data_IF_678904126139
#
_entry.id   IF_678904126139
#
_cell.length_a   1.000
_cell.length_b   1.000
_cell.length_c   1.000
_cell.angle_alpha   90.00
_cell.angle_beta   90.00
_cell.angle_gamma   90.00
#
_symmetry.space_group_name_H-M   'P 1'
#
loop_
_entity.id
_entity.type
_entity.pdbx_description
1 polymer ?
#
# COMPACT_ATOMS: atom_id res chain seq x y z
N UNK A 1 19.88 -6.55 9.59
CA UNK A 1 19.72 -5.83 8.42
C UNK A 1 18.08 -5.53 8.99
N UNK A 2 17.80 -4.26 9.16
CA UNK A 2 16.80 -3.79 9.10
C UNK A 2 16.33 -3.47 7.99
N UNK A 3 15.47 -4.49 7.18
CA UNK A 3 14.26 -4.00 6.32
C UNK A 3 13.48 -3.31 7.24
N UNK A 4 13.48 -1.72 7.08
CA UNK A 4 11.99 -0.68 7.67
C UNK A 4 11.02 -0.59 6.99
N UNK A 5 9.41 -1.55 7.92
CA UNK A 5 8.62 -0.72 7.63
C UNK A 5 8.38 0.31 8.10
N UNK A 6 8.66 1.42 7.37
CA UNK A 6 7.88 2.97 7.95
C UNK A 6 6.92 2.85 8.49
N UNK A 7 6.53 3.58 9.56
CA UNK A 7 4.93 3.60 10.69
C UNK A 7 4.57 3.85 9.21
N UNK A 8 3.33 3.98 8.87
CA UNK A 8 2.37 4.41 7.96
C UNK A 8 1.05 4.63 9.09
N UNK A 9 0.48 5.98 8.56
CA UNK A 9 -0.53 6.84 8.82
C UNK A 9 -1.61 5.83 7.87
N UNK A 10 -2.22 4.98 8.09
CA UNK A 10 -3.45 4.01 7.78
C UNK A 10 -4.78 3.50 8.60
N UNK A 11 -5.51 3.13 8.01
CA UNK A 11 -7.02 2.54 8.60
C UNK A 11 -6.50 0.58 8.77
N UNK A 12 -6.82 0.37 9.75
CA UNK A 12 -7.04 -1.37 9.94
C UNK A 12 -7.13 -1.89 8.41
N UNK A 13 -6.61 -2.47 7.72
CA UNK A 13 -6.46 -2.90 6.23
C UNK A 13 -7.02 -2.49 5.52
N UNK A 14 -6.86 -0.91 5.67
CA UNK A 14 -7.38 -0.29 4.18
C UNK A 14 -6.18 0.02 3.30
N UNK A 15 -7.01 0.22 2.21
CA UNK A 15 -6.63 0.91 0.90
C UNK A 15 -5.49 1.71 1.06
N UNK A 16 -5.74 3.08 1.70
CA UNK A 16 -4.89 3.77 1.72
C UNK A 16 -3.95 4.14 2.63
N UNK A 17 -2.65 4.39 2.79
CA UNK A 17 -1.64 4.32 3.37
C UNK A 17 -0.60 5.47 3.03
N UNK A 18 -0.50 6.53 4.00
CA UNK A 18 0.53 7.31 3.86
C UNK A 18 1.62 7.65 4.57
N UNK A 19 2.87 8.13 3.84
CA UNK A 19 3.97 8.16 4.49
C UNK A 19 5.05 9.11 4.13
N UNK A 20 5.47 10.16 4.49
CA UNK A 20 6.28 10.63 3.60
C UNK A 20 7.35 10.22 3.53
N UNK A 21 7.68 10.55 1.64
CA UNK A 21 9.22 9.88 1.31
C UNK A 21 10.35 10.57 1.52
N UNK A 22 11.48 9.65 2.63
CA UNK A 22 12.39 9.98 2.66
C UNK A 22 13.81 9.14 2.07
N UNK A 23 14.48 9.54 1.61
CA UNK A 23 15.75 8.62 1.12
C UNK A 23 16.21 7.48 2.28
N UNK A 24 16.20 7.70 3.17
CA UNK A 24 16.62 6.80 3.98
C UNK A 24 16.00 6.97 5.95
N UNK A 25 16.35 6.31 7.00
CA UNK A 25 15.50 6.45 8.23
C UNK A 25 16.03 8.00 9.05
N UNK A 26 17.26 8.25 8.49
CA UNK A 26 18.33 8.81 9.02
C UNK A 26 18.20 10.44 8.02
N UNK A 27 17.22 10.49 7.20
CA UNK A 27 17.28 11.44 6.22
C UNK A 27 16.53 12.86 6.92
N UNK A 28 17.14 14.13 6.96
CA UNK A 28 16.59 15.29 7.40
C UNK A 28 15.63 15.76 6.20
N UNK A 29 15.58 15.16 4.71
CA UNK A 29 14.01 15.85 4.08
C UNK A 29 13.37 15.12 3.75
N UNK A 30 12.36 15.76 3.68
CA UNK A 30 10.83 14.74 3.07
C UNK A 30 10.72 14.93 1.72
N UNK A 31 11.09 14.11 0.63
CA UNK A 31 10.96 14.37 -0.87
C UNK A 31 9.46 14.45 -1.51
N UNK A 32 8.68 15.37 -0.82
CA UNK A 32 7.40 15.59 -1.40
C UNK A 32 6.51 15.43 -0.39
N UNK A 33 5.41 15.40 -0.42
CA UNK A 33 4.24 15.32 0.30
C UNK A 33 3.51 13.80 -0.27
N UNK A 34 3.41 12.88 -0.29
CA UNK A 34 2.89 11.60 -0.62
C UNK A 34 1.47 11.98 -0.64
N UNK A 35 0.69 10.97 -2.01
CA UNK A 35 -0.80 11.05 -1.81
C UNK A 35 -0.87 9.29 -0.86
N UNK A 36 -0.19 8.18 -1.37
CA UNK A 36 -0.52 6.72 -1.38
C UNK A 36 1.10 6.49 -1.46
N UNK A 37 1.13 5.61 -0.93
CA UNK A 37 2.30 4.47 -0.69
C UNK A 37 1.85 2.89 -1.15
N UNK A 38 2.36 2.28 -2.17
CA UNK A 38 1.93 1.20 -2.84
C UNK A 38 2.86 -0.18 -2.94
N UNK A 39 3.95 0.21 -2.71
CA UNK A 39 4.49 -1.06 -2.26
C UNK A 39 5.30 -1.47 -1.11
N UNK A 40 5.96 -2.23 -0.55
CA UNK A 40 7.05 -2.76 0.83
C UNK A 40 7.96 -1.92 0.84
N UNK A 41 8.70 -1.68 -0.29
CA UNK A 41 9.71 -0.63 -0.37
C UNK A 41 9.35 0.97 -0.05
N UNK A 42 7.75 1.40 0.77
CA UNK A 42 7.34 2.63 0.76
C UNK A 42 7.61 3.62 -0.11
N UNK A 43 7.42 2.83 -1.84
CA UNK A 43 7.34 3.79 -2.97
C UNK A 43 5.83 4.25 -2.74
N UNK A 44 6.06 6.04 -2.84
CA UNK A 44 4.79 6.42 -2.62
C UNK A 44 4.51 7.11 -4.62
N UNK A 45 3.02 6.80 -4.54
CA UNK A 45 2.75 7.43 -5.74
C UNK A 45 1.82 8.75 -5.73
N UNK A 46 1.98 9.92 -6.66
CA UNK A 46 1.92 11.14 -6.64
C UNK A 46 2.69 11.85 -6.00
N UNK A 47 2.51 13.20 -5.77
CA UNK A 47 3.15 13.68 -4.62
C UNK A 47 2.54 15.31 -4.58
N UNK A 48 2.02 16.05 -3.42
CA UNK A 48 1.77 17.40 -3.50
C UNK A 48 3.08 18.00 -3.15
N UNK A 49 3.06 19.30 -3.38
CA UNK A 49 4.02 19.82 -3.15
C UNK A 49 3.85 21.51 -3.13
N UNK A 50 3.18 21.73 -1.55
CA UNK A 50 2.70 23.42 -1.58
C UNK A 50 4.06 24.06 -1.81
N UNK A 51 3.86 25.28 -2.02
CA UNK A 51 4.96 26.13 -2.31
C UNK A 51 4.47 27.52 -2.03
N UNK A 52 5.87 28.38 -1.45
CA UNK A 52 5.75 29.95 -1.31
C UNK A 52 6.42 30.34 -2.50
N UNK A 53 6.19 30.78 -3.12
CA UNK A 53 7.05 31.73 -4.08
C UNK A 53 6.40 32.00 -5.45
N UNK A 54 7.18 32.73 -6.14
CA UNK A 54 6.49 33.04 -7.46
C UNK A 54 6.27 31.78 -8.83
N UNK A 55 7.04 30.85 -8.82
CA UNK A 55 6.82 30.34 -10.34
C UNK A 55 6.70 28.54 -8.69
N UNK A 56 5.96 27.96 -9.28
CA UNK A 56 5.63 26.66 -8.86
C UNK A 56 6.75 25.60 -9.19
N UNK A 57 6.92 24.40 -8.09
CA UNK A 57 7.05 23.15 -8.28
C UNK A 57 6.74 21.74 -8.30
N UNK A 58 7.04 21.34 -9.29
CA UNK A 58 6.53 19.68 -9.55
C UNK A 58 6.47 18.87 -8.25
N UNK A 59 7.76 19.25 -7.88
CA UNK A 59 7.93 17.99 -6.76
C UNK A 59 9.18 18.94 -5.85
N UNK A 60 9.16 18.83 -4.86
CA UNK A 60 10.59 19.73 -3.71
C UNK A 60 10.89 18.73 -2.54
N UNK A 61 11.68 19.11 -2.24
CA UNK A 61 12.79 18.87 -0.89
C UNK A 61 12.33 19.17 0.19
N UNK A 62 11.89 19.13 1.38
CA UNK A 62 11.67 19.84 2.35
C UNK A 62 12.66 19.57 3.31
N UNK A 63 13.23 20.17 4.16
CA UNK A 63 13.80 20.31 5.86
C UNK A 63 12.50 20.39 6.33
N UNK A 64 12.56 19.32 7.47
CA UNK A 64 11.50 19.37 8.54
C UNK A 64 12.07 19.20 10.04
N UNK A 65 10.99 19.53 10.48
CA UNK A 65 11.22 19.77 12.45
C UNK A 65 9.69 19.07 12.73
N UNK A 66 9.92 18.79 14.48
CA UNK A 66 8.78 18.61 15.40
C UNK A 66 7.46 17.46 14.70
N UNK A 67 8.30 16.48 14.07
CA UNK A 67 7.12 15.43 13.46
C UNK A 67 6.36 14.35 14.37
N UNK A 68 5.18 14.57 14.65
CA UNK A 68 4.49 13.34 15.24
C UNK A 68 3.56 12.66 14.24
N UNK A 69 3.88 11.76 14.02
CA UNK A 69 3.36 10.37 13.78
C UNK A 69 2.48 9.76 14.34
N UNK A 70 0.95 9.29 14.40
CA UNK A 70 0.08 8.20 14.70
C UNK A 70 -0.62 7.16 14.13
N UNK A 71 -0.71 6.11 14.05
CA UNK A 71 -1.24 5.39 13.04
C UNK A 71 -2.68 6.20 12.12
N UNK A 72 -3.12 7.01 12.55
CA UNK A 72 -4.26 7.50 12.19
C UNK A 72 -4.27 9.33 12.02
N UNK A 73 -3.35 9.86 12.40
CA UNK A 73 -2.53 11.42 11.80
C UNK A 73 -1.26 11.70 11.68
N UNK A 74 -0.54 12.74 10.69
CA UNK A 74 0.52 13.01 10.64
C UNK A 74 0.31 14.74 11.09
N UNK A 75 1.65 15.10 11.61
CA UNK A 75 1.82 16.44 11.65
C UNK A 75 3.34 16.53 11.71
N UNK A 76 3.78 17.74 10.97
CA UNK A 76 5.56 18.14 11.23
C UNK A 76 4.97 19.67 10.34
N UNK A 77 6.79 20.09 10.78
CA UNK A 77 6.67 21.59 10.67
C UNK A 77 7.89 21.74 9.07
N UNK A 78 7.82 22.70 8.25
CA UNK A 78 8.67 22.63 6.70
C UNK A 78 9.56 23.58 7.23
N UNK A 79 10.32 23.26 7.62
CA UNK A 79 11.15 24.84 7.76
C UNK A 79 11.87 25.55 6.66
N UNK A 80 11.93 25.05 5.51
CA UNK A 80 12.54 25.49 4.40
C UNK A 80 11.44 26.48 3.71
N UNK A 81 10.64 26.31 4.00
CA UNK A 81 9.11 27.80 3.73
C UNK A 81 8.05 27.78 4.96
N UNK A 82 8.58 27.49 6.15
CA UNK A 82 7.66 27.78 7.43
C UNK A 82 5.98 27.59 7.36
N UNK A 83 6.52 26.10 7.25
CA UNK A 83 5.02 25.95 7.17
C UNK A 83 4.19 24.42 7.95
N UNK A 84 3.66 24.59 8.48
CA UNK A 84 2.93 23.44 9.36
C UNK A 84 2.35 22.24 7.85
N UNK A 85 2.19 21.29 8.26
CA UNK A 85 1.76 20.35 7.78
C UNK A 85 0.82 19.59 8.37
N UNK A 86 -0.39 18.82 7.75
CA UNK A 86 -0.79 17.83 8.85
C UNK A 86 -1.95 17.24 7.69
N UNK A 87 -1.89 15.68 8.24
CA UNK A 87 -3.05 15.34 7.18
C UNK A 87 -4.16 14.09 8.02
N UNK A 88 -4.63 13.62 7.67
CA UNK A 88 -5.44 12.48 8.28
C UNK A 88 -6.26 11.90 7.22
N UNK A 89 -6.38 10.36 7.51
CA UNK A 89 -6.95 9.44 6.34
C UNK A 89 -8.51 8.80 6.92
N UNK A 90 -8.79 8.27 6.05
CA UNK A 90 -10.68 7.06 5.75
C UNK A 90 -9.36 6.13 5.24
N UNK A 91 -10.57 5.36 4.39
CA UNK A 91 -9.92 3.79 3.90
C UNK A 91 -9.75 3.90 2.17
N UNK A 92 -9.70 5.23 1.72
CA UNK A 92 -10.05 5.41 0.73
C UNK A 92 -9.73 6.79 -0.32
N UNK A 93 -9.34 7.93 0.98
CA UNK A 93 -9.68 9.47 1.42
C UNK A 93 -8.87 9.85 2.45
N UNK A 94 -8.37 11.18 1.73
CA UNK A 94 -7.33 11.79 2.93
C UNK A 94 -8.18 13.49 3.32
N UNK A 95 -7.32 14.07 4.19
CA UNK A 95 -7.59 15.40 3.89
C UNK A 95 -5.97 15.77 4.24
N UNK A 96 -6.13 16.65 3.78
CA UNK A 96 -4.21 17.32 3.90
C UNK A 96 -4.90 19.02 4.52
N UNK A 97 -4.04 19.88 5.63
CA UNK A 97 -4.47 20.73 5.82
C UNK A 97 -2.92 21.24 5.86
N UNK A 98 -2.17 22.41 5.25
CA UNK A 98 -1.22 22.89 5.08
C UNK A 98 -1.80 24.65 5.10
N UNK A 99 -0.70 24.74 6.49
CA UNK A 99 -0.73 26.21 7.32
C UNK A 99 0.98 26.97 6.68
N UNK A 100 0.59 28.27 6.25
CA UNK A 100 1.53 29.00 5.40
C UNK A 100 2.11 29.90 6.59
N UNK A 101 2.99 30.18 6.88
CA UNK A 101 3.35 31.33 8.01
C UNK A 101 4.40 32.29 7.40
N UNK A 102 4.73 32.69 6.24
CA UNK A 102 4.87 33.71 5.73
C UNK A 102 4.06 34.59 4.78
N UNK A 103 4.07 35.56 5.11
CA UNK A 103 2.84 36.94 4.41
C UNK A 103 3.27 37.37 3.16
N UNK A 104 2.96 37.55 2.34
CA UNK A 104 3.33 38.38 1.02
C UNK A 104 3.66 37.70 0.13
N UNK A 105 3.69 36.12 0.63
CA UNK A 105 4.15 35.35 -0.98
C UNK A 105 2.73 34.85 -1.94
N UNK A 106 3.15 34.16 -3.12
CA UNK A 106 2.39 33.22 -3.40
C UNK A 106 1.88 32.17 -2.97
N UNK A 107 0.93 31.42 -3.10
CA UNK A 107 0.66 30.31 -2.43
C UNK A 107 0.47 29.05 -3.79
N UNK A 108 1.09 28.52 -3.66
CA UNK A 108 1.31 27.56 -5.13
C UNK A 108 0.97 25.87 -4.10
N UNK A 109 -0.09 24.99 -4.83
CA UNK A 109 -0.69 23.17 -4.58
C UNK A 109 -0.24 22.93 -5.62
N UNK A 110 1.19 21.96 -5.74
CA UNK A 110 0.96 21.12 -7.10
C UNK A 110 0.95 19.99 -7.00
N UNK A 111 0.05 19.28 -8.09
CA UNK A 111 -0.27 17.71 -7.72
C UNK A 111 0.30 17.26 -8.57
N UNK A 112 1.56 15.75 -8.37
CA UNK A 112 2.43 15.50 -9.38
C UNK A 112 2.24 13.91 -9.64
N UNK A 113 2.04 13.81 -10.90
CA UNK A 113 2.37 12.26 -11.29
C UNK A 113 3.35 11.72 -12.08
N UNK A 114 4.12 10.83 -11.40
CA UNK A 114 5.61 10.22 -12.04
C UNK A 114 4.92 9.44 -13.10
N UNK A 115 5.13 9.46 -14.43
CA UNK A 115 4.79 7.92 -15.25
C UNK A 115 3.38 8.24 -15.27
N UNK A 116 3.02 9.15 -15.25
CA UNK A 116 1.48 9.11 -15.75
C UNK A 116 1.04 10.46 -16.53
N UNK A 117 -0.27 10.63 -15.69
CA UNK A 117 -1.20 11.65 -16.81
C UNK A 117 -1.87 12.68 -15.24
N UNK A 118 -1.95 14.13 -15.09
CA UNK A 118 -2.70 14.85 -14.33
C UNK A 118 -3.66 15.81 -15.13
N UNK A 119 -4.90 16.22 -14.85
CA UNK A 119 -5.92 16.92 -15.88
C UNK A 119 -6.41 17.56 -14.50
N UNK A 120 -6.80 18.83 -15.21
CA UNK A 120 -7.88 19.41 -14.53
C UNK A 120 -9.07 18.98 -14.83
N UNK A 121 -10.58 18.96 -13.76
CA UNK A 121 -11.66 18.08 -14.06
C UNK A 121 -12.56 18.51 -12.70
N UNK A 122 -13.19 19.57 -13.76
CA UNK A 122 -14.26 20.56 -13.17
C UNK A 122 -13.89 21.53 -12.33
N UNK A 123 -14.09 21.30 -10.95
CA UNK A 123 -13.60 22.11 -9.71
C UNK A 123 -11.74 21.78 -9.18
N UNK A 124 -11.59 20.20 -9.50
CA UNK A 124 -10.55 19.67 -9.10
C UNK A 124 -9.56 18.79 -9.70
N UNK A 125 -8.64 18.25 -9.61
CA UNK A 125 -7.75 17.73 -10.07
C UNK A 125 -7.88 16.41 -10.08
N UNK A 126 -8.01 15.50 -11.54
CA UNK A 126 -7.59 13.69 -11.24
C UNK A 126 -6.50 13.49 -12.52
N UNK A 127 -6.20 12.33 -12.43
CA UNK A 127 -5.13 11.65 -13.15
C UNK A 127 -4.94 10.48 -12.38
N UNK A 128 -4.16 9.57 -13.54
CA UNK A 128 -3.62 8.80 -12.40
C UNK A 128 -1.75 8.85 -12.51
N UNK A 129 -1.26 7.46 -11.81
CA UNK A 129 0.31 7.24 -12.09
C UNK A 129 0.33 5.39 -12.36
N UNK A 130 1.04 5.66 -13.31
CA UNK A 130 1.58 4.12 -13.63
C UNK A 130 2.36 3.21 -12.28
N UNK A 131 1.69 1.70 -11.70
CA UNK A 131 2.23 1.70 -11.16
C UNK A 131 3.28 0.25 -11.40
N UNK A 132 2.89 -0.49 -12.44
CA UNK A 132 3.23 -1.84 -13.78
C UNK A 132 2.89 -1.68 -15.01
N UNK A 133 2.59 -2.23 -15.91
CA UNK A 133 2.57 -2.56 -17.22
C UNK A 133 1.17 -2.74 -16.76
N UNK A 134 0.52 -3.25 -16.25
CA UNK A 134 -0.91 -3.52 -16.37
C UNK A 134 -1.83 -2.90 -14.89
N UNK A 135 -1.21 -2.19 -14.21
CA UNK A 135 -1.69 -1.00 -12.82
C UNK A 135 -1.35 -0.31 -13.05
N UNK A 136 -2.55 0.92 -12.74
CA UNK A 136 -2.76 2.30 -12.52
C UNK A 136 -3.12 2.66 -11.08
N UNK A 137 -2.72 3.71 -10.41
CA UNK A 137 -3.61 3.55 -9.05
C UNK A 137 -4.33 5.51 -9.96
N UNK A 138 -5.01 5.77 -9.40
CA UNK A 138 -5.82 6.71 -9.54
C UNK A 138 -6.13 7.47 -8.39
N UNK A 139 -6.34 9.13 -9.16
CA UNK A 139 -6.38 10.23 -7.81
C UNK A 139 -7.48 11.18 -8.72
N UNK A 140 -8.28 11.91 -7.45
CA UNK A 140 -9.36 12.65 -7.59
C UNK A 140 -9.14 14.00 -6.10
N UNK A 141 -8.61 14.96 -6.55
CA UNK A 141 -8.45 16.03 -5.41
C UNK A 141 -9.33 16.83 -5.75
N UNK A 142 -9.53 17.47 -4.72
CA UNK A 142 -10.17 19.09 -4.44
C UNK A 142 -9.47 19.90 -3.41
N UNK A 143 -9.80 20.95 -3.68
CA UNK A 143 -9.11 22.46 -2.62
C UNK A 143 -10.72 23.29 -2.02
N UNK A 144 -10.53 23.42 -0.74
CA UNK A 144 -11.86 24.34 -0.04
C UNK A 144 -11.90 25.38 -0.95
N UNK A 145 -10.41 26.56 -0.89
CA UNK A 145 -10.47 27.17 -1.19
C UNK A 145 -10.14 26.83 -3.02
N UNK A 146 -10.99 28.03 -3.56
CA UNK A 146 -11.09 27.78 -5.24
C UNK A 146 -9.60 28.49 -5.81
N UNK A 147 -8.88 27.78 -6.72
CA UNK A 147 -7.18 28.28 -7.38
C UNK A 147 -7.59 29.81 -7.86
N UNK A 148 -6.99 30.76 -7.86
CA UNK A 148 -7.36 31.86 -9.02
C UNK A 148 -6.48 31.81 -10.32
N UNK A 149 -5.69 30.83 -10.38
CA UNK A 149 -4.92 30.37 -11.39
C UNK A 149 -4.69 29.17 -11.85
N UNK A 150 -4.02 28.87 -12.80
CA UNK A 150 -4.03 26.85 -13.32
C UNK A 150 -2.95 27.15 -13.97
N UNK A 151 -1.74 26.13 -13.69
CA UNK A 151 -0.44 25.70 -14.67
C UNK A 151 0.00 24.48 -14.78
N UNK A 152 -0.14 24.35 -16.27
CA UNK A 152 -0.03 22.89 -16.38
C UNK A 152 1.65 22.77 -16.66
N UNK A 153 2.55 21.42 -15.93
CA UNK A 153 3.95 21.68 -16.06
C UNK A 153 3.74 19.99 -16.52
N UNK A 154 4.66 20.03 -17.74
CA UNK A 154 4.77 18.15 -18.36
C UNK A 154 6.40 18.32 -18.81
N UNK A 155 6.94 17.28 -18.23
CA UNK A 155 8.29 17.31 -18.41
C UNK A 155 8.61 15.50 -18.84
N UNK A 156 9.75 14.88 -19.46
CA UNK A 156 9.84 13.42 -19.33
C UNK A 156 9.31 12.00 -18.21
N UNK A 157 9.29 13.00 -16.99
CA UNK A 157 9.02 12.02 -15.99
C UNK A 157 7.80 12.62 -15.30
N UNK A 158 7.35 13.95 -15.18
CA UNK A 158 6.37 14.67 -14.32
C UNK A 158 4.77 14.83 -15.21
N UNK A 159 3.72 14.70 -14.67
CA UNK A 159 2.72 15.38 -15.36
C UNK A 159 2.26 15.88 -14.39
N UNK A 160 1.86 17.67 -14.09
CA UNK A 160 1.91 18.33 -12.89
C UNK A 160 0.41 19.20 -12.83
N UNK A 161 -0.37 19.48 -12.64
CA UNK A 161 -0.95 20.58 -12.36
C UNK A 161 -0.77 21.38 -11.12
N UNK A 162 -0.62 22.99 -11.09
CA UNK A 162 -0.35 23.80 -10.32
C UNK A 162 -1.24 24.73 -10.17
N UNK A 163 -1.41 24.96 -8.68
CA UNK A 163 -3.22 25.50 -8.45
C UNK A 163 -2.39 26.65 -7.54
N UNK A 164 -2.19 27.86 -8.12
CA UNK A 164 -2.61 29.18 -7.54
C UNK A 164 -3.74 29.52 -6.72
N UNK A 165 -3.49 30.18 -5.45
CA UNK A 165 -4.39 30.40 -4.52
C UNK A 165 -3.92 32.12 -4.48
N UNK A 166 -5.14 32.97 -3.92
CA UNK A 166 -5.34 34.65 -3.61
C UNK A 166 -4.75 34.74 -2.59
N UNK A 167 -3.36 35.50 -2.46
CA UNK A 167 -2.49 36.26 -2.10
C UNK A 167 -3.01 36.34 -0.82
N UNK A 168 -2.06 36.13 0.47
CA UNK A 168 -2.98 35.89 1.52
C UNK A 168 -3.19 35.36 2.15
N UNK A 169 -3.30 34.16 1.07
CA UNK A 169 -3.36 32.75 1.92
C UNK A 169 -2.83 32.16 3.15
N UNK A 170 -3.23 32.17 3.71
CA UNK A 170 -2.78 31.17 5.12
C UNK A 170 -3.01 29.82 5.64
N UNK A 171 -4.21 29.58 4.72
CA UNK A 171 -3.91 28.05 4.84
C UNK A 171 -4.87 27.26 3.94
N UNK A 172 -4.79 25.78 3.53
CA UNK A 172 -5.10 25.46 2.22
C UNK A 172 -5.50 24.04 3.15
N UNK A 173 -7.08 23.68 2.54
CA UNK A 173 -7.42 22.42 3.27
C UNK A 173 -7.48 21.65 1.83
N UNK A 174 -7.35 20.59 1.82
CA UNK A 174 -7.20 19.68 0.53
C UNK A 174 -7.80 18.25 0.87
N UNK A 175 -8.44 18.12 0.39
CA UNK A 175 -9.36 16.29 0.26
C UNK A 175 -9.04 15.84 -0.60
N UNK A 176 -8.59 13.92 -0.69
CA UNK A 176 -8.84 13.73 -1.98
C UNK A 176 -9.04 12.36 -1.86
N UNK A 177 -9.33 11.34 -3.04
CA UNK A 177 -9.64 9.75 -2.61
C UNK A 177 -8.66 9.13 -3.92
N UNK A 178 -8.59 8.03 -3.45
CA UNK A 178 -7.85 7.38 -4.46
C UNK A 178 -8.76 5.82 -5.09
N UNK A 179 -8.16 5.04 -6.42
CA UNK A 179 -8.77 4.18 -6.85
C UNK A 179 -7.89 3.24 -7.47
N UNK A 180 -7.61 2.04 -7.87
CA UNK A 180 -7.19 0.99 -8.63
C UNK A 180 -8.15 0.96 -9.86
N UNK A 181 -9.42 1.31 -9.79
CA UNK A 181 -10.32 0.82 -10.66
C UNK A 181 -10.24 2.32 -11.97
N UNK A 182 -10.64 3.80 -10.88
CA UNK A 182 -10.12 4.55 -12.46
C UNK A 182 -10.55 6.26 -11.41
N UNK A 183 -10.33 7.26 -12.61
CA UNK A 183 -10.80 8.64 -11.33
C UNK A 183 -12.38 9.22 -11.07
N UNK A 184 -13.05 8.34 -11.58
CA UNK A 184 -14.46 8.44 -11.35
C UNK A 184 -14.91 7.46 -10.57
N UNK A 185 -13.90 6.81 -10.05
CA UNK A 185 -14.07 5.68 -8.92
C UNK A 185 -13.57 6.69 -7.54
N UNK A 186 -12.41 7.23 -7.46
CA UNK A 186 -11.62 8.21 -6.86
C UNK A 186 -12.09 8.86 -6.30
N UNK A 187 -13.09 9.56 -7.45
CA UNK A 187 -13.84 11.12 -6.87
C UNK A 187 -15.26 10.26 -6.60
N UNK A 188 -16.13 9.28 -6.36
CA UNK A 188 -16.93 8.47 -5.64
C UNK A 188 -15.99 7.85 -4.17
N UNK A 189 -15.21 7.92 -4.19
CA UNK A 189 -13.96 7.06 -3.17
C UNK A 189 -14.32 8.59 -1.90
N UNK A 190 -13.62 9.69 -2.72
CA UNK A 190 -13.98 10.78 -1.97
C UNK A 190 -15.33 11.34 -1.29
N UNK A 191 -15.95 11.59 -2.66
CA UNK A 191 -17.34 11.81 -1.89
C UNK A 191 -18.28 10.73 -0.70
N UNK A 192 -18.34 9.67 -1.11
CA UNK A 192 -18.61 8.18 -0.61
C UNK A 192 -18.23 8.49 0.96
N UNK A 193 -16.66 8.95 1.40
CA UNK A 193 -15.78 8.76 2.85
C UNK A 193 -15.75 10.56 3.38
N UNK A 194 -15.78 11.65 2.80
CA UNK A 194 -15.31 12.82 2.96
C UNK A 194 -16.47 13.69 2.67
N UNK A 195 -17.07 14.59 3.93
CA UNK A 195 -18.29 15.43 3.28
C UNK A 195 -17.38 17.47 3.25
N UNK A 196 -16.58 16.87 4.40
CA UNK A 196 -15.84 18.62 4.47
C UNK A 196 -14.21 18.11 4.46
N UNK A 197 -13.72 19.37 5.39
CA UNK A 197 -12.53 19.59 5.02
C UNK A 197 -11.66 19.50 6.96
N UNK A 198 -12.36 18.81 7.55
CA UNK A 198 -11.78 18.58 9.04
C UNK A 198 -11.03 17.56 9.25
N UNK A 199 -9.43 17.80 9.31
CA UNK A 199 -8.59 16.77 9.41
C UNK A 199 -8.38 16.55 10.60
N UNK A 200 -8.92 16.65 11.65
CA UNK A 200 -8.80 16.60 13.14
C UNK A 200 -9.93 15.98 13.26
N UNK A 201 -10.75 16.16 12.81
CA UNK A 201 -12.54 15.18 13.31
C UNK A 201 -12.33 13.93 12.31
N UNK A 202 -11.17 13.70 11.20
CA UNK A 202 -10.76 12.92 10.47
C UNK A 202 -9.90 12.18 11.36
N UNK A 203 -8.98 12.32 12.28
CA UNK A 203 -7.66 11.67 12.75
C UNK A 203 -8.92 11.06 13.91
N UNK A 204 -9.31 12.17 14.65
CA UNK A 204 -10.41 11.41 15.93
C UNK A 204 -11.41 10.28 15.36
N UNK A 205 -11.79 10.04 14.56
CA UNK A 205 -12.27 8.96 13.98
C UNK A 205 -11.89 7.71 13.56
N UNK A 206 -10.24 8.18 13.14
CA UNK A 206 -9.21 6.95 12.73
C UNK A 206 -9.17 6.54 14.25
N UNK A 207 -8.80 7.16 14.97
CA UNK A 207 -8.08 6.94 16.42
C UNK A 207 -8.98 6.16 17.13
N UNK A 208 -10.65 5.94 16.66
CA UNK A 208 -11.76 5.76 17.25
C UNK A 208 -11.88 3.61 16.75
N UNK A 209 -11.46 3.87 15.12
CA UNK A 209 -11.38 2.93 14.50
C UNK A 209 -10.44 2.01 15.39
N UNK A 210 -8.91 2.79 15.09
CA UNK A 210 -7.71 1.73 15.79
C UNK A 210 -8.03 1.24 17.21
N UNK A 211 -8.73 1.98 18.12
CA UNK A 211 -9.01 1.61 19.68
C UNK A 211 -10.26 0.26 19.39
N UNK A 212 -10.93 0.17 18.75
CA UNK A 212 -11.96 -0.66 18.64
C UNK A 212 -11.39 -2.00 18.04
N UNK A 213 -10.54 -1.90 17.22
CA UNK A 213 -9.46 -3.09 16.67
C UNK A 213 -8.50 -3.45 17.63
N UNK A 214 -8.23 -2.69 18.36
CA UNK A 214 -6.81 -2.95 19.47
C UNK A 214 -7.78 -3.89 20.74
N UNK A 215 -8.39 -2.91 21.17
CA UNK A 215 -9.48 -3.37 22.51
C UNK A 215 -9.47 -4.67 22.37
N UNK A 216 -9.67 -5.26 21.39
CA UNK A 216 -10.17 -6.67 20.99
C UNK A 216 -9.27 -8.04 22.01
N UNK A 217 -7.94 -7.04 22.29
CA UNK A 217 -7.25 -8.30 23.12
C UNK A 217 -6.46 -6.91 24.12
N UNK A 218 -7.30 -7.30 25.58
CA UNK A 218 -6.60 -6.45 26.89
C UNK A 218 -5.31 -7.67 27.73
N UNK A 219 -4.43 -6.63 27.61
CA UNK A 219 -3.30 -7.66 28.21
C UNK A 219 -2.87 -6.64 29.45
N UNK A 220 -3.03 -7.61 30.74
CA UNK A 220 -2.80 -7.46 32.07
C UNK A 220 -1.53 -8.15 32.12
N UNK A 221 -1.33 -7.49 33.20
CA UNK A 221 0.51 -7.97 33.81
C UNK A 221 1.30 -7.46 32.87
N UNK A 222 2.78 -7.63 33.35
CA UNK A 222 4.00 -7.88 32.49
C UNK A 222 4.80 -6.23 32.62
N UNK A 223 5.86 -5.91 32.02
CA UNK A 223 5.89 -4.24 32.03
C UNK A 223 5.31 -3.07 31.15
N UNK A 224 5.40 -2.08 31.42
CA UNK A 224 4.73 -1.04 30.06
C UNK A 224 5.60 -1.51 28.66
N UNK A 225 6.87 -1.49 28.76
CA UNK A 225 7.57 -2.25 27.61
C UNK A 225 7.09 -3.23 26.65
N UNK A 226 7.21 -4.41 27.52
CA UNK A 226 5.90 -6.29 26.91
C UNK A 226 4.71 -5.32 26.61
N UNK A 227 3.76 -4.86 27.07
CA UNK A 227 2.62 -4.38 26.56
C UNK A 227 3.14 -3.36 25.13
N UNK A 228 3.75 -2.82 25.53
CA UNK A 228 4.11 -1.66 24.20
C UNK A 228 4.41 -2.66 22.82
N UNK A 229 5.78 -3.72 23.03
CA UNK A 229 5.94 -4.86 21.83
C UNK A 229 4.69 -5.40 21.87
N UNK A 230 3.72 -5.71 22.29
CA UNK A 230 2.76 -6.39 22.08
C UNK A 230 1.53 -5.52 21.20
N UNK A 231 1.18 -4.40 21.51
CA UNK A 231 0.41 -3.97 21.37
C UNK A 231 1.16 -3.16 19.46
N UNK A 232 1.99 -2.90 19.44
CA UNK A 232 2.65 -2.53 18.00
C UNK A 232 2.58 -3.69 17.45
N UNK A 233 3.48 -4.99 17.92
CA UNK A 233 3.37 -6.64 17.25
C UNK A 233 1.57 -6.17 16.44
N UNK A 234 0.32 -6.19 17.39
CA UNK A 234 -0.78 -6.76 16.96
C UNK A 234 -1.21 -5.59 16.02
N UNK A 235 -0.98 -4.30 16.14
CA UNK A 235 -0.86 -3.11 15.36
C UNK A 235 -0.78 -3.76 14.14
N UNK A 236 1.10 -4.37 13.79
CA UNK A 236 1.43 -4.85 12.44
C UNK A 236 0.10 -5.57 11.74
N UNK A 237 -0.30 -6.51 12.36
CA UNK A 237 -1.07 -7.08 11.77
C UNK A 237 -2.39 -7.13 10.87
N UNK A 238 -2.85 -5.38 11.28
CA UNK A 238 -3.80 -4.86 10.82
C UNK A 238 -2.91 -4.30 9.14
N UNK A 239 -1.86 -3.65 9.07
CA UNK A 239 -1.26 -2.84 7.87
C UNK A 239 -1.12 -3.86 6.84
N UNK A 240 -1.30 -5.24 6.85
CA UNK A 240 -1.93 -6.39 5.83
C UNK A 240 -2.30 -7.17 6.08
N UNK A 241 -3.21 -7.90 5.08
CA UNK A 241 -3.01 -7.44 3.89
C UNK A 241 -4.52 -6.45 3.65
N UNK A 242 -4.71 -5.50 2.34
CA UNK A 242 -5.22 -4.11 2.35
C UNK A 242 -6.20 -4.59 1.37
N UNK A 243 -7.79 -3.92 2.03
CA UNK A 243 -8.62 -4.60 0.85
C UNK A 243 -8.53 -3.58 -0.24
N UNK A 244 -9.16 -4.34 -1.28
CA UNK A 244 -8.93 -3.51 -2.86
C UNK A 244 -10.72 -3.28 -3.29
N UNK A 245 -11.57 -3.73 -2.57
CA UNK A 245 -13.10 -3.24 -2.94
C UNK A 245 -13.20 -2.24 -2.75
N UNK A 246 -14.01 -1.57 -3.99
CA UNK A 246 -14.99 -0.45 -4.43
C UNK A 246 -15.89 -0.47 -5.01
N UNK A 247 -16.88 -0.36 -3.53
CA UNK A 247 -18.23 -0.23 -4.44
C UNK A 247 -18.65 -1.86 -4.96
N UNK A 248 -18.05 -2.81 -3.85
CA UNK A 248 -18.29 -3.83 -4.38
C UNK A 248 -18.07 -4.67 -5.79
N UNK A 249 -16.74 -3.49 -6.44
CA UNK A 249 -15.67 -3.76 -7.33
C UNK A 249 -14.63 -4.27 -6.82
N UNK A 250 -13.25 -4.74 -7.77
CA UNK A 250 -12.30 -4.45 -7.38
C UNK A 250 -11.59 -4.71 -8.67
N UNK A 251 -10.25 -4.05 -8.81
CA UNK A 251 -9.08 -4.17 -9.76
C UNK A 251 -8.38 -5.21 -9.07
N UNK A 252 -7.95 -5.96 -9.99
CA UNK A 252 -7.04 -7.30 -10.36
C UNK A 252 -5.32 -7.20 -11.06
N UNK A 253 -4.80 -7.25 -10.56
CA UNK A 253 -3.36 -6.82 -11.13
C UNK A 253 -2.79 -7.75 -11.58
N UNK A 254 -3.58 -9.09 -11.03
CA UNK A 254 -3.43 -11.10 -11.46
C UNK A 254 -4.08 -10.95 -13.38
N UNK A 255 -4.58 -10.37 -13.46
CA UNK A 255 -5.89 -10.28 -15.09
C UNK A 255 -5.79 -9.33 -15.56
N UNK A 256 -5.33 -7.78 -14.79
CA UNK A 256 -5.53 -6.75 -15.53
C UNK A 256 -6.73 -6.33 -15.53
N UNK A 257 -7.91 -7.19 -14.79
CA UNK A 257 -9.32 -6.65 -14.88
C UNK A 257 -9.98 -6.15 -13.83
N UNK A 258 -11.27 -5.52 -13.74
CA UNK A 258 -12.04 -5.21 -12.69
C UNK A 258 -12.99 -6.53 -12.71
N UNK A 259 -13.07 -6.92 -11.21
CA UNK A 259 -14.55 -7.82 -11.09
C UNK A 259 -14.88 -7.23 -9.95
N UNK A 260 -16.14 -7.70 -10.07
CA UNK A 260 -17.41 -7.72 -8.95
C UNK A 260 -16.70 -8.39 -7.54
N UNK A 261 -16.73 -8.19 -6.33
CA UNK A 261 -16.63 -8.78 -5.40
C UNK A 261 -17.71 -9.76 -4.72
N UNK A 262 -18.62 -9.47 -5.49
CA UNK A 262 -19.44 -10.69 -4.86
C UNK A 262 -20.55 -10.77 -3.44
N UNK A 263 -20.15 -9.48 -2.88
CA UNK A 263 -20.02 -9.40 -1.39
C UNK A 263 -19.24 -9.85 -0.28
N UNK A 264 -18.10 -10.35 -1.29
CA UNK A 264 -16.77 -11.10 -0.76
C UNK A 264 -15.49 -9.61 -0.48
N UNK A 265 -15.48 -8.94 -0.02
CA UNK A 265 -13.96 -8.20 -0.19
C UNK A 265 -12.91 -8.65 -0.72
N UNK A 266 -12.25 -8.23 -2.00
CA UNK A 266 -11.09 -8.67 -2.37
C UNK A 266 -9.70 -8.10 -1.59
N UNK A 267 -8.66 -8.71 -1.05
CA UNK A 267 -7.76 -8.27 -0.49
C UNK A 267 -6.25 -8.58 -0.82
N UNK A 268 -5.18 -7.70 -0.91
CA UNK A 268 -3.87 -8.07 -1.94
C UNK A 268 -3.14 -7.53 -0.57
N UNK A 269 -1.55 -7.20 -1.44
CA UNK A 269 -0.45 -6.83 -0.54
C UNK A 269 -0.54 -7.34 1.02
N UNK A 270 -0.50 -8.80 0.46
CA UNK A 270 0.22 -9.65 2.08
C UNK A 270 1.18 -10.59 1.53
N UNK A 271 2.26 -10.19 2.59
CA UNK A 271 4.00 -11.24 2.94
C UNK A 271 3.30 -12.39 3.26
N UNK A 272 2.86 -13.42 2.88
CA UNK A 272 2.48 -14.66 3.16
C UNK A 272 3.60 -15.55 3.66
N UNK A 273 5.24 -15.42 3.59
CA UNK A 273 6.13 -15.91 3.34
C UNK A 273 5.99 -15.31 5.67
N UNK A 274 5.72 -14.18 6.05
CA UNK A 274 5.80 -13.50 6.83
C UNK A 274 4.38 -13.82 7.88
N UNK A 275 3.12 -13.52 7.05
CA UNK A 275 1.68 -13.86 7.84
C UNK A 275 1.57 -14.69 8.68
N UNK A 276 1.86 -16.39 7.42
CA UNK A 276 1.28 -17.47 7.45
C UNK A 276 1.61 -17.74 8.98
N UNK A 277 2.78 -17.36 9.52
CA UNK A 277 2.93 -18.10 11.49
C UNK A 277 2.00 -17.44 12.10
N UNK A 278 1.49 -16.22 11.97
CA UNK A 278 1.27 -16.05 13.41
C UNK A 278 -0.06 -15.07 12.77
N UNK A 279 -0.10 -14.17 11.82
CA UNK A 279 -1.29 -13.55 11.52
C UNK A 279 -2.39 -14.06 11.29
N UNK A 280 -2.10 -15.02 10.32
CA UNK A 280 -3.41 -15.65 9.62
C UNK A 280 -3.98 -16.80 10.78
N UNK A 281 -3.20 -17.08 11.65
CA UNK A 281 -3.82 -17.73 12.94
C UNK A 281 -4.50 -17.21 14.08
N UNK A 282 -3.95 -15.86 14.12
CA UNK A 282 -4.46 -14.71 15.06
C UNK A 282 -5.81 -14.21 14.47
N UNK A 283 -6.25 -14.35 13.06
CA UNK A 283 -7.14 -13.83 12.54
C UNK A 283 -8.36 -15.08 12.59
N UNK A 284 -8.26 -15.85 12.65
CA UNK A 284 -8.77 -17.41 12.79
C UNK A 284 -9.26 -17.09 13.75
N UNK A 285 -8.54 -16.62 15.12
CA UNK A 285 -9.40 -16.42 16.28
C UNK A 285 -10.03 -15.55 16.54
N UNK A 286 -9.44 -14.14 16.01
CA UNK A 286 -9.90 -12.90 16.20
C UNK A 286 -10.86 -12.22 15.18
N UNK A 287 -11.14 -12.43 13.57
CA UNK A 287 -11.89 -12.04 12.79
C UNK A 287 -11.69 -13.03 11.60
N UNK A 288 -12.56 -14.48 11.67
CA UNK A 288 -12.87 -15.39 11.06
C UNK A 288 -13.37 -14.74 9.24
N UNK A 289 -14.44 -13.51 9.57
CA UNK A 289 -14.75 -13.13 8.33
C UNK A 289 -13.98 -12.39 7.59
N UNK A 290 -13.19 -11.98 7.70
CA UNK A 290 -12.24 -11.19 7.07
C UNK A 290 -10.74 -12.29 7.24
N UNK A 291 -11.09 -13.17 7.60
CA UNK A 291 -9.99 -14.43 7.16
C UNK A 291 -10.26 -15.03 5.78
N UNK A 292 -11.65 -15.83 6.32
CA UNK A 292 -12.46 -15.96 5.01
C UNK A 292 -12.32 -14.81 3.85
N UNK A 293 -12.55 -14.12 3.78
CA UNK A 293 -12.52 -13.04 2.54
C UNK A 293 -11.05 -13.12 1.51
N UNK A 294 -10.07 -12.95 2.60
CA UNK A 294 -8.43 -12.84 2.69
C UNK A 294 -7.85 -14.33 1.74
N UNK A 295 -8.54 -15.27 2.47
CA UNK A 295 -8.43 -16.92 1.69
C UNK A 295 -9.19 -16.93 0.75
N UNK A 296 -10.19 -16.51 -0.25
CA UNK A 296 -11.41 -16.59 -1.16
C UNK A 296 -10.71 -15.58 -2.26
N UNK A 297 -9.59 -14.63 -1.74
CA UNK A 297 -8.92 -13.54 -2.64
C UNK A 297 -7.37 -14.54 -2.98
N UNK A 298 -7.04 -15.36 -2.31
CA UNK A 298 -5.91 -16.20 -2.82
C UNK A 298 -6.51 -17.16 -4.05
N UNK A 299 -7.60 -17.65 -3.61
CA UNK A 299 -8.45 -18.58 -4.80
C UNK A 299 -8.83 -17.92 -6.21
N UNK A 300 -9.23 -16.48 -5.68
CA UNK A 300 -9.66 -15.93 -7.17
C UNK A 300 -8.38 -15.06 -7.99
N UNK A 301 -6.95 -15.05 -6.94
CA UNK A 301 -5.75 -14.61 -7.65
C UNK A 301 -5.52 -15.66 -8.76
N UNK A 302 -5.46 -16.93 -8.22
CA UNK A 302 -4.84 -18.55 -8.66
C UNK A 302 -5.77 -18.45 -10.06
N UNK A 303 -7.19 -18.16 -9.83
CA UNK A 303 -8.25 -18.42 -11.13
C UNK A 303 -7.58 -17.77 -12.13
N UNK A 304 -7.19 -16.27 -11.72
CA UNK A 304 -6.99 -14.78 -12.44
C UNK A 304 -5.43 -14.93 -13.44
N UNK A 305 -4.40 -15.64 -12.41
CA UNK A 305 -3.23 -15.94 -13.02
C UNK A 305 -3.74 -17.09 -14.25
N UNK A 306 -4.34 -17.74 -14.61
CA UNK A 306 -5.16 -18.09 -15.76
C UNK A 306 -4.13 -19.60 -15.13
N UNK A 307 -3.17 -19.94 -14.25
CA UNK A 307 -2.66 -21.60 -13.86
C UNK A 307 -2.91 -22.13 -13.20
N UNK A 308 -4.02 -21.31 -12.08
CA UNK A 308 -4.78 -21.91 -11.01
C UNK A 308 -3.07 -22.34 -9.84
N UNK A 309 -1.57 -21.53 -10.00
CA UNK A 309 -1.15 -21.47 -8.87
C UNK A 309 -1.48 -20.78 -7.48
N UNK A 310 -1.13 -20.98 -6.22
CA UNK A 310 -1.52 -20.01 -5.04
C UNK A 310 -0.62 -19.24 -5.16
N UNK A 311 -0.95 -18.07 -5.25
CA UNK A 311 -0.17 -16.54 -4.71
C UNK A 311 1.09 -16.99 -3.64
N UNK A 312 1.80 -16.18 -3.99
CA UNK A 312 3.32 -16.81 -2.83
C UNK A 312 3.59 -15.18 -2.47
N UNK A 313 3.71 -14.14 -3.00
CA UNK A 313 4.08 -12.79 -2.68
C UNK A 313 2.99 -11.79 -2.81
N UNK A 314 1.69 -11.74 -2.80
CA UNK A 314 0.87 -11.01 -3.57
C UNK A 314 1.10 -9.64 -3.59
N UNK A 315 1.43 -8.64 -3.96
CA UNK A 315 1.12 -7.04 -4.03
C UNK A 315 0.30 -6.32 -5.13
N UNK A 316 0.07 -5.26 -4.32
CA UNK A 316 -1.10 -4.42 -5.32
C UNK A 316 -0.68 -4.60 -7.14
N UNK A 317 0.38 -4.85 -7.43
CA UNK A 317 1.07 -5.22 -8.96
C UNK A 317 1.08 -6.39 -9.28
N UNK A 318 0.56 -7.23 -8.68
CA UNK A 318 0.42 -9.04 -9.26
C UNK A 318 1.16 -9.45 -7.95
N UNK A 319 1.68 -11.02 -8.36
CA UNK A 319 2.03 -11.89 -7.20
C UNK A 319 3.98 -11.39 -7.96
N UNK A 320 4.88 -11.08 -7.13
CA UNK A 320 5.82 -10.77 -7.73
C UNK A 320 7.44 -11.86 -6.66
N UNK A 321 6.35 -12.80 -6.67
CA UNK A 321 7.29 -13.90 -6.06
C UNK A 321 8.77 -14.48 -5.73
N UNK A 322 9.01 -13.08 -4.93
CA UNK A 322 9.65 -12.33 -4.11
C UNK A 322 10.79 -13.65 -3.10
N UNK A 323 9.43 -14.46 -2.58
CA UNK A 323 9.55 -15.32 -1.22
C UNK A 323 9.32 -16.59 -2.22
N UNK A 324 9.27 -16.95 -3.29
CA UNK A 324 8.45 -18.20 -3.90
C UNK A 324 8.40 -19.46 -3.07
N UNK A 325 7.03 -19.77 -2.71
CA UNK A 325 6.85 -20.69 -1.74
C UNK A 325 5.35 -21.49 -1.62
N UNK A 326 5.37 -22.26 -0.87
CA UNK A 326 3.92 -22.83 -0.32
C UNK A 326 2.84 -22.39 0.87
N UNK A 327 3.59 -20.85 1.33
CA UNK A 327 2.77 -20.74 2.47
C UNK A 327 1.54 -20.36 2.57
N UNK A 328 1.18 -19.97 1.50
CA UNK A 328 -0.55 -19.99 1.24
C UNK A 328 -1.45 -21.36 1.12
N UNK A 329 -0.89 -22.45 0.87
CA UNK A 329 -1.22 -23.66 1.35
C UNK A 329 -1.37 -24.23 2.69
N UNK A 330 -0.07 -23.81 3.46
CA UNK A 330 -0.12 -24.07 4.86
C UNK A 330 -1.28 -23.18 5.83
N UNK A 331 -1.23 -21.94 5.12
CA UNK A 331 -2.58 -21.21 5.23
C UNK A 331 -3.99 -21.64 5.43
N UNK A 332 -4.05 -21.88 4.27
CA UNK A 332 -5.18 -22.76 3.98
C UNK A 332 -5.46 -24.23 5.11
N UNK A 333 -4.36 -25.02 5.03
CA UNK A 333 -3.98 -25.95 5.65
C UNK A 333 -4.61 -25.98 7.55
N UNK A 334 -4.09 -24.75 8.12
CA UNK A 334 -4.71 -24.42 9.02
C UNK A 334 -6.00 -23.75 8.91
N UNK A 335 -6.36 -23.42 8.44
CA UNK A 335 -7.81 -22.73 8.51
C UNK A 335 -8.80 -23.65 8.10
N UNK A 336 -8.66 -24.30 7.18
CA UNK A 336 -9.60 -25.28 7.12
C UNK A 336 -9.53 -26.42 8.26
N UNK A 337 -8.63 -27.30 9.04
CA UNK A 337 -8.51 -27.72 10.28
C UNK A 337 -8.86 -27.07 11.38
N UNK A 338 -8.75 -25.68 11.39
CA UNK A 338 -10.13 -24.72 12.30
C UNK A 338 -11.86 -24.57 11.84
N UNK A 339 -11.70 -25.15 10.90
CA UNK A 339 -13.20 -25.32 9.95
C UNK A 339 -13.74 -23.70 9.59
N UNK A 340 -12.70 -23.16 9.20
CA UNK A 340 -12.92 -22.19 7.94
C UNK A 340 -13.71 -23.03 6.92
N UNK A 341 -14.92 -21.81 6.18
CA UNK A 341 -15.43 -21.96 5.19
C UNK A 341 -14.85 -21.46 3.96
N UNK A 342 -13.95 -22.20 3.57
CA UNK A 342 -13.10 -22.18 2.22
C UNK A 342 -13.57 -23.37 1.00
N UNK A 343 -13.54 -22.64 0.14
CA UNK A 343 -13.69 -23.94 -1.25
C UNK A 343 -12.22 -25.05 -1.21
N UNK A 344 -12.64 -26.28 -0.63
CA UNK A 344 -11.37 -26.67 0.04
C UNK A 344 -11.20 -27.62 -1.32
N UNK A 345 -12.29 -28.00 -1.87
CA UNK A 345 -11.60 -28.71 -3.40
C UNK A 345 -10.94 -27.93 -4.23
N UNK A 346 -10.87 -26.21 -4.43
CA UNK A 346 -10.15 -25.25 -5.43
C UNK A 346 -9.06 -25.30 -4.31
N UNK A 347 -9.05 -25.18 -3.28
CA UNK A 347 -7.78 -24.87 -2.42
C UNK A 347 -7.00 -25.78 -2.68
N UNK A 348 -7.41 -27.24 -2.75
CA UNK A 348 -6.44 -28.34 -2.69
C UNK A 348 -6.06 -28.53 -4.21
N UNK A 349 -6.90 -28.12 -5.60
CA UNK A 349 -6.21 -28.05 -7.09
C UNK A 349 -4.94 -27.34 -7.03
N UNK A 350 -5.28 -25.76 -6.72
CA UNK A 350 -4.38 -25.01 -6.89
C UNK A 350 -3.04 -25.19 -6.02
N UNK A 351 -3.09 -25.64 -4.49
CA UNK A 351 -2.18 -26.37 -3.89
C UNK A 351 -1.28 -27.40 -4.60
N UNK A 352 -2.15 -28.36 -4.96
CA UNK A 352 -1.44 -29.29 -5.97
C UNK A 352 -0.57 -28.72 -7.48
N UNK A 353 -1.67 -28.08 -7.86
CA UNK A 353 -0.74 -27.48 -8.83
C UNK A 353 0.71 -26.75 -8.93
N UNK A 354 0.34 -25.74 -7.88
CA UNK A 354 1.48 -25.30 -7.42
C UNK A 354 2.74 -25.63 -7.34
N UNK A 355 2.32 -26.67 -6.09
CA UNK A 355 3.44 -27.73 -5.91
C UNK A 355 4.06 -29.26 -6.95
N UNK A 356 3.72 -29.03 -8.15
CA UNK A 356 3.97 -29.75 -9.13
C UNK A 356 4.29 -29.22 -10.12
N UNK A 357 3.61 -27.87 -10.31
CA UNK A 357 4.23 -27.41 -11.73
C UNK A 357 5.12 -26.02 -11.84
N UNK A 358 5.04 -25.47 -10.54
CA UNK A 358 5.65 -24.44 -10.33
C UNK A 358 6.99 -24.10 -9.88
N UNK A 359 7.94 -23.30 -10.25
CA UNK A 359 9.33 -23.59 -9.61
C UNK A 359 9.15 -23.14 -8.42
N UNK A 360 10.42 -23.40 -7.52
CA UNK A 360 10.52 -22.58 -6.13
C UNK A 360 11.71 -21.55 -6.54
N UNK A 361 12.38 -21.16 -7.32
CA UNK A 361 13.05 -20.24 -7.64
C UNK A 361 12.51 -18.55 -7.20
N UNK A 362 13.08 -17.65 -6.51
CA UNK A 362 12.91 -16.77 -5.92
C UNK A 362 12.84 -16.25 -7.33
N UNK A 363 11.72 -15.19 -7.07
CA UNK A 363 11.04 -13.76 -8.27
C UNK A 363 10.96 -14.24 -9.53
N UNK A 364 11.01 -16.13 -9.43
CA UNK A 364 10.71 -16.72 -10.75
C UNK A 364 8.76 -16.84 -10.91
N UNK A 365 8.24 -16.41 -12.45
CA UNK A 365 7.06 -17.36 -12.38
C UNK A 365 6.72 -18.32 -13.90
N UNK A 366 8.49 -19.27 -13.72
CA UNK A 366 8.70 -19.94 -14.52
C UNK A 366 7.82 -21.31 -13.61
N UNK A 367 7.67 -22.35 -14.73
CA UNK A 367 7.35 -23.89 -14.01
C UNK A 367 8.75 -24.66 -13.49
N UNK A 368 7.69 -25.34 -13.36
CA UNK A 368 9.28 -26.30 -12.40
C UNK A 368 10.45 -27.19 -13.32
N UNK A 369 11.54 -26.79 -12.92
CA UNK A 369 12.80 -26.86 -13.66
C UNK A 369 13.37 -27.59 -13.01
N UNK A 370 15.00 -27.72 -13.41
CA UNK A 370 16.09 -28.75 -13.05
C UNK A 370 16.38 -28.86 -11.88
N UNK A 371 16.03 -27.96 -10.96
CA UNK A 371 16.20 -27.86 -9.32
C UNK A 371 15.18 -28.34 -8.92
N UNK A 372 13.67 -28.23 -9.26
CA UNK A 372 12.81 -28.83 -8.58
C UNK A 372 12.78 -30.20 -9.17
N UNK A 373 12.94 -30.52 -10.39
CA UNK A 373 13.03 -32.08 -10.76
C UNK A 373 14.00 -33.18 -9.65
N UNK A 374 15.01 -32.42 -9.67
CA UNK A 374 16.81 -32.72 -8.37
C UNK A 374 16.04 -33.17 -7.20
N UNK A 375 15.11 -32.11 -6.72
CA UNK A 375 14.48 -31.99 -5.40
C UNK A 375 13.51 -33.10 -5.62
N UNK A 376 12.53 -33.31 -6.55
CA UNK A 376 11.55 -34.51 -6.04
C UNK A 376 12.17 -36.01 -6.60
N UNK A 377 13.31 -36.04 -6.69
CA UNK A 377 14.31 -37.10 -6.66
C UNK A 377 15.25 -37.60 -6.07
N UNK A 378 15.61 -36.77 -5.13
CA UNK A 378 16.59 -36.94 -4.25
C UNK A 378 16.09 -36.43 -3.19
N UNK A 379 14.89 -35.56 -2.92
CA UNK A 379 14.83 -35.13 -1.75
C UNK A 379 14.99 -34.09 -0.93
N UNK A 380 16.15 -33.53 -1.61
CA UNK A 380 16.71 -32.04 -1.15
C UNK A 380 17.10 -31.27 -2.15
N UNK A 381 17.54 -30.02 -2.47
CA UNK A 381 17.93 -29.61 -2.88
C UNK A 381 19.41 -29.34 -2.82
N UNK A 382 20.50 -29.19 -4.31
CA UNK A 382 21.94 -29.18 -4.14
C UNK A 382 22.58 -28.30 -3.69
N UNK A 383 23.54 -28.61 -3.02
CA UNK A 383 24.21 -26.84 -2.33
C UNK A 383 26.10 -27.22 -3.21
N UNK A 384 26.84 -26.17 -3.55
CA UNK A 384 27.78 -26.18 -3.56
C UNK A 384 28.39 -26.22 -2.30
N UNK A 385 29.61 -26.78 -2.43
CA UNK A 385 30.70 -27.04 -1.47
C UNK A 385 31.40 -25.00 -1.16
N UNK A 386 31.94 -24.67 0.20
CA UNK A 386 32.46 -23.43 0.39
C UNK A 386 33.33 -22.99 -0.20
N UNK A 387 33.21 -22.18 -1.12
CA UNK A 387 34.55 -21.71 -2.10
C UNK A 387 34.15 -22.45 -3.70
N UNK A 388 33.19 -23.22 -3.59
CA UNK A 388 33.12 -23.48 -4.99
C UNK A 388 32.21 -22.65 -6.06
N UNK A 389 32.06 -22.38 -6.96
CA UNK A 389 31.49 -21.34 -8.19
C UNK A 389 30.32 -22.17 -8.80
N UNK A 390 28.73 -21.66 -8.95
CA UNK A 390 27.77 -22.26 -10.23
C UNK A 390 28.51 -22.80 -11.59
N UNK A 391 28.41 -23.87 -11.90
CA UNK A 391 29.09 -23.67 -13.32
C UNK A 391 27.93 -24.33 -13.80
N UNK A 392 26.89 -25.30 -13.57
CA UNK A 392 25.40 -25.83 -14.29
C UNK A 392 25.01 -24.17 -14.58
N UNK A 393 24.58 -24.28 -16.29
CA UNK A 393 24.07 -23.46 -17.02
C UNK A 393 22.71 -23.69 -16.89
N UNK A 394 22.04 -24.70 -15.75
CA UNK A 394 20.36 -25.25 -15.87
C UNK A 394 19.82 -24.14 -14.72
N UNK A 395 20.97 -23.98 -13.22
CA UNK A 395 20.49 -23.26 -12.60
C UNK A 395 20.82 -21.79 -12.68
N UNK A 396 19.42 -21.06 -12.21
CA UNK A 396 19.48 -19.46 -12.69
C UNK A 396 20.19 -18.92 -12.04
N UNK A 397 20.52 -18.01 -12.71
CA UNK A 397 21.99 -17.41 -12.10
C UNK A 397 21.94 -16.75 -10.82
N UNK A 398 20.73 -16.19 -10.25
CA UNK A 398 19.85 -15.62 -8.90
C UNK A 398 19.69 -16.73 -8.12
N UNK A 399 19.90 -17.73 -8.34
CA UNK A 399 20.40 -18.74 -7.38
C UNK A 399 21.84 -19.46 -7.24
N UNK A 400 22.59 -18.82 -6.23
CA UNK A 400 23.77 -19.09 -5.70
C UNK A 400 23.35 -20.40 -5.23
N UNK A 401 23.72 -21.76 -5.37
CA UNK A 401 23.79 -22.96 -4.42
C UNK A 401 24.90 -22.84 -2.93
N UNK A 402 24.74 -21.98 -2.10
CA UNK A 402 25.79 -21.33 -1.11
C UNK A 402 25.27 -22.63 -0.23
#
# INVERSE_FOLDING_TARGET
LLVPTFPTVQLPNSMLRVYPERSDYTSERINGLPVIVTNHRERSAFNLTPYQGDDPRPVAAYTYDNEKLTPYSFKVDIDDHNMGVSYALSHQSAIYQIDFRQEGKPVWLSVNSRGGEMKLDGKGVSGYQKLSDNTNVYLYLETEAEPVETKEMKDRHNSCIALRFADGTSALRVRYGISFISAEQAQKNLRRELDNYDAEALAQAGRKLWNAALERIKVEGGSEDDKTVFYTSYYRTFERPICMSEDGRYFSAFDGKVHEDDGRPFYTDDWIWDTYRAAHPLRLLMDRGVEECILNSYLRMAEQMGNMWMPTFPEVTGDSRRMNSNHAVVTFADAVSKGLRVNVKKAYEAARKGMEEKTLAPWSGAPAGWLDDFYQENGRVPALNYGEEETDPNVPSFEKRE
#
